data_IF_921535835430
#
_entry.id   IF_921535835430
#
_cell.length_a   1.000
_cell.length_b   1.000
_cell.length_c   1.000
_cell.angle_alpha   90.00
_cell.angle_beta   90.00
_cell.angle_gamma   90.00
#
_symmetry.space_group_name_H-M   'P 1'
#
loop_
_entity.id
_entity.type
_entity.pdbx_description
1 polymer ?
#
# COMPACT_ATOMS: atom_id res chain seq x y z
N UNK A 1 2.02 -5.75 -7.38
CA UNK A 1 3.14 -5.33 -6.64
C UNK A 1 3.30 -5.90 -5.42
N UNK A 2 4.22 -6.33 -4.79
CA UNK A 2 4.35 -6.69 -3.33
C UNK A 2 3.86 -5.87 -2.20
N UNK A 3 3.70 -6.55 -1.75
CA UNK A 3 3.70 -5.56 -0.18
C UNK A 3 4.89 -4.87 0.77
N UNK A 4 5.58 -5.71 0.84
CA UNK A 4 7.25 -5.57 1.04
C UNK A 4 7.51 -4.38 0.33
N UNK A 5 7.22 -3.91 -0.71
CA UNK A 5 7.78 -2.45 -1.88
C UNK A 5 7.00 -1.74 -1.46
N UNK A 6 5.52 -1.86 -1.55
CA UNK A 6 4.74 -0.91 -0.94
C UNK A 6 5.04 -0.34 0.60
N UNK A 7 5.52 -1.57 1.50
CA UNK A 7 5.91 -1.01 2.81
C UNK A 7 6.97 0.16 2.71
N UNK A 8 8.31 0.01 1.94
CA UNK A 8 9.35 0.44 1.76
C UNK A 8 8.50 2.25 0.89
N UNK A 9 8.49 1.88 0.07
CA UNK A 9 7.79 3.15 -0.42
C UNK A 9 7.19 4.35 0.47
N UNK A 10 5.94 3.49 0.94
CA UNK A 10 5.08 4.24 1.95
C UNK A 10 5.72 4.37 3.48
N UNK A 11 7.05 4.08 3.76
CA UNK A 11 7.81 3.63 4.96
C UNK A 11 6.57 3.44 6.25
N UNK A 12 5.54 3.22 6.34
CA UNK A 12 4.58 2.39 7.44
C UNK A 12 3.67 1.62 7.21
N UNK A 13 3.29 0.82 7.76
CA UNK A 13 1.22 0.56 7.62
C UNK A 13 0.52 1.31 7.80
N UNK A 14 0.80 2.38 8.94
CA UNK A 14 -0.31 3.53 9.12
C UNK A 14 -0.54 4.75 8.30
N UNK A 15 0.65 4.89 7.63
CA UNK A 15 0.66 6.28 6.19
C UNK A 15 0.60 5.25 5.40
N UNK A 16 0.29 3.62 4.82
CA UNK A 16 -0.38 2.83 3.86
C UNK A 16 -1.70 3.01 3.72
N UNK A 17 -2.47 2.95 5.43
CA UNK A 17 -3.47 2.63 5.90
C UNK A 17 -4.23 4.49 4.89
N UNK A 18 -3.71 4.95 5.47
CA UNK A 18 -4.15 6.46 4.67
C UNK A 18 -4.32 6.41 3.69
N UNK A 19 -3.07 6.28 2.63
CA UNK A 19 -3.21 6.57 1.10
C UNK A 19 -4.17 5.42 0.44
N UNK A 20 -4.46 4.27 1.16
CA UNK A 20 -5.50 3.50 0.77
C UNK A 20 -6.91 3.65 1.08
N UNK A 21 -7.12 4.75 2.19
CA UNK A 21 -8.32 5.37 2.72
C UNK A 21 -8.95 3.08 3.37
N UNK A 22 -8.15 2.81 4.07
CA UNK A 22 -8.33 1.71 4.76
C UNK A 22 -7.99 1.96 6.32
N UNK A 23 -8.44 0.97 7.15
CA UNK A 23 -7.95 0.98 8.70
C UNK A 23 -6.38 0.05 8.79
N UNK A 24 -5.76 0.24 9.81
CA UNK A 24 -4.21 -0.07 9.88
C UNK A 24 -4.21 -1.59 10.07
N UNK A 25 -5.51 -2.33 10.53
CA UNK A 25 -5.66 -3.60 10.69
C UNK A 25 -5.86 -4.56 9.51
N UNK A 26 -6.98 -3.57 8.15
CA UNK A 26 -6.57 -4.56 6.87
C UNK A 26 -5.18 -4.43 6.14
N UNK A 27 -4.12 -3.62 6.40
CA UNK A 27 -2.68 -3.21 6.16
C UNK A 27 -2.17 -4.42 6.56
N UNK A 28 -2.35 -4.86 7.70
CA UNK A 28 -1.59 -5.65 8.83
C UNK A 28 -2.19 -7.01 8.41
N UNK A 29 -2.61 -7.49 8.08
CA UNK A 29 -3.60 -8.54 7.16
C UNK A 29 -2.99 -9.05 6.39
N UNK A 30 -2.47 -8.18 5.00
CA UNK A 30 -2.13 -8.29 4.32
C UNK A 30 -0.63 -7.99 3.98
N UNK A 31 0.02 -7.60 5.23
CA UNK A 31 1.63 -7.62 5.55
C UNK A 31 1.92 -8.99 5.66
N UNK A 32 0.57 -9.93 6.72
CA UNK A 32 0.63 -10.96 7.30
C UNK A 32 0.63 -12.27 6.72
N UNK A 33 -0.28 -11.86 5.54
CA UNK A 33 -0.51 -13.22 3.97
C UNK A 33 0.58 -12.63 3.17
N UNK A 34 1.32 -11.53 3.07
CA UNK A 34 2.25 -11.56 1.99
C UNK A 34 1.92 -10.91 0.46
N UNK A 35 0.75 -10.80 0.50
CA UNK A 35 0.18 -10.46 -1.27
C UNK A 35 -0.96 -9.06 -0.46
N UNK A 36 -1.08 -8.29 -1.57
CA UNK A 36 -1.86 -7.13 -1.60
C UNK A 36 -3.29 -7.79 -2.30
N UNK A 37 -4.15 -7.41 -1.90
CA UNK A 37 -5.40 -8.32 -2.81
C UNK A 37 -5.28 -7.71 -4.25
N UNK A 38 -5.87 -8.24 -4.71
CA UNK A 38 -6.41 -8.18 -6.42
C UNK A 38 -7.09 -7.06 -6.87
N UNK A 39 -7.94 -6.67 -5.84
CA UNK A 39 -8.78 -5.41 -6.21
C UNK A 39 -8.32 -4.36 -5.65
N UNK A 40 -7.15 -4.48 -4.92
CA UNK A 40 -5.89 -2.99 -4.93
C UNK A 40 -4.78 -3.11 -5.85
N UNK A 41 -4.43 -3.85 -6.70
CA UNK A 41 -3.21 -3.68 -6.91
C UNK A 41 -3.69 -2.69 -8.20
N UNK A 42 -4.58 -2.31 -8.39
CA UNK A 42 -4.62 -0.80 -9.56
C UNK A 42 -4.68 0.38 -8.87
N UNK A 43 -4.71 0.25 -7.41
CA UNK A 43 -5.20 1.58 -6.74
C UNK A 43 -3.88 2.02 -6.47
N UNK A 44 -2.95 0.93 -5.68
CA UNK A 44 -1.67 0.55 -5.02
C UNK A 44 -0.26 1.20 -6.32
N UNK A 45 -0.82 1.22 -7.63
CA UNK A 45 -0.07 1.84 -8.91
C UNK A 45 -0.37 3.44 -8.88
N UNK A 46 -1.58 3.45 -8.91
CA UNK A 46 -1.85 4.89 -9.11
C UNK A 46 -0.90 5.78 -7.83
N UNK A 47 -1.77 5.59 -6.69
CA UNK A 47 -0.99 5.72 -5.66
C UNK A 47 0.55 5.97 -5.74
N UNK A 48 1.18 5.14 -6.27
CA UNK A 48 2.92 4.87 -6.67
C UNK A 48 3.33 5.77 -7.42
N UNK A 49 2.16 5.85 -8.70
CA UNK A 49 2.84 7.18 -9.61
C UNK A 49 2.39 8.33 -9.22
N UNK A 50 1.61 8.49 -8.81
CA UNK A 50 1.21 9.90 -7.89
C UNK A 50 2.32 10.13 -7.69
N UNK A 51 2.84 9.37 -6.43
CA UNK A 51 3.73 9.86 -5.67
C UNK A 51 5.13 10.39 -6.12
N UNK A 52 5.52 9.27 -7.66
CA UNK A 52 6.54 10.16 -8.26
C UNK A 52 6.67 10.86 -9.28
N UNK A 53 5.99 11.30 -8.96
CA UNK A 53 4.99 13.13 -9.77
C UNK A 53 5.13 13.94 -8.94
N UNK A 54 5.02 13.66 -7.44
CA UNK A 54 5.41 15.11 -6.87
C UNK A 54 6.53 15.04 -6.21
N UNK A 55 7.70 14.79 -6.39
CA UNK A 55 8.86 14.20 -6.22
C UNK A 55 9.70 15.10 -7.18
#
# INVERSE_FOLDING_TARGET
>A
MDIKELLKIFGSASEMARQFGVSRQAVSKWIAAGELPALRQYQAQVLVDMRRLKR
#
